data_IF_942235605221
#
_entry.id   IF_942235605221
#
_cell.length_a   1.000
_cell.length_b   1.000
_cell.length_c   1.000
_cell.angle_alpha   90.00
_cell.angle_beta   90.00
_cell.angle_gamma   90.00
#
_symmetry.space_group_name_H-M   'P 1'
#
loop_
_entity.id
_entity.type
_entity.pdbx_description
1 polymer ?
#
# COMPACT_ATOMS: atom_id res chain seq x y z
N UNK A 1 6.00 21.48 -5.91
CA UNK A 1 6.11 20.04 -4.98
C UNK A 1 6.48 18.93 -5.84
N UNK A 2 7.62 17.89 -5.46
CA UNK A 2 7.56 16.85 -6.49
C UNK A 2 6.24 16.17 -6.09
N UNK A 3 5.76 15.67 -7.02
CA UNK A 3 4.37 14.74 -6.84
C UNK A 3 4.47 13.19 -5.78
N UNK A 4 5.89 13.11 -5.52
CA UNK A 4 6.18 12.00 -4.40
C UNK A 4 6.11 12.56 -2.79
N UNK A 5 5.94 13.38 -2.50
CA UNK A 5 5.41 14.36 -1.21
C UNK A 5 3.85 14.28 -0.87
N UNK A 6 3.37 14.78 -1.98
CA UNK A 6 1.88 14.41 -1.61
C UNK A 6 1.10 13.59 -0.72
N UNK A 7 1.49 12.27 -1.39
CA UNK A 7 1.17 10.91 -0.52
C UNK A 7 1.25 11.26 1.07
N UNK A 8 2.64 11.98 1.52
CA UNK A 8 3.08 12.16 2.95
C UNK A 8 2.19 13.35 3.23
N UNK A 9 2.37 14.29 2.74
CA UNK A 9 1.39 15.40 3.37
C UNK A 9 -0.02 14.89 3.96
N UNK A 10 -1.16 14.03 2.65
CA UNK A 10 -2.01 13.39 3.31
C UNK A 10 -1.60 12.67 4.17
N UNK A 11 -1.33 11.95 5.09
CA UNK A 11 -0.52 10.88 6.06
C UNK A 11 -0.76 11.36 7.16
N UNK A 12 -0.04 12.42 7.00
CA UNK A 12 0.52 13.45 8.27
C UNK A 12 -0.12 14.31 8.40
N UNK A 13 -1.30 14.94 7.71
CA UNK A 13 -2.53 15.24 8.14
C UNK A 13 -3.96 14.65 9.10
N UNK A 14 -3.70 13.59 8.23
CA UNK A 14 -4.41 12.21 8.56
C UNK A 14 -3.87 11.86 10.65
N UNK A 15 -2.48 11.67 10.82
CA UNK A 15 -2.29 11.70 11.43
C UNK A 15 -2.53 12.63 13.24
N UNK A 16 -2.00 14.00 12.24
CA UNK A 16 -2.19 14.64 13.21
C UNK A 16 -3.76 15.20 13.62
N UNK A 17 -4.84 14.91 12.67
CA UNK A 17 -6.20 15.10 13.05
C UNK A 17 -6.49 13.66 14.59
N UNK A 18 -5.77 12.82 14.04
CA UNK A 18 -6.20 11.93 14.86
C UNK A 18 -5.33 11.96 16.16
N UNK A 19 -4.25 12.46 16.37
CA UNK A 19 -3.37 12.66 17.21
C UNK A 19 -4.45 13.85 18.35
N UNK A 20 -4.97 15.03 17.92
CA UNK A 20 -6.00 15.59 18.07
C UNK A 20 -7.36 15.39 19.06
N UNK A 21 -8.05 14.21 18.39
CA UNK A 21 -9.05 13.40 18.54
C UNK A 21 -8.94 12.80 19.39
N UNK A 22 -7.85 12.17 19.79
CA UNK A 22 -7.58 10.98 20.79
C UNK A 22 -6.56 11.06 21.50
N UNK A 23 -5.18 12.07 21.61
CA UNK A 23 -4.87 12.26 22.61
C UNK A 23 -4.85 13.92 22.96
N UNK A 24 -5.77 14.58 22.11
CA UNK A 24 -5.93 16.17 22.30
C UNK A 24 -4.64 17.15 22.15
N UNK A 25 -3.59 16.54 21.66
CA UNK A 25 -2.87 17.17 21.15
C UNK A 25 -2.93 17.80 19.83
N UNK A 26 -2.35 19.12 19.75
CA UNK A 26 -3.02 19.80 18.58
C UNK A 26 -1.17 19.92 18.00
N UNK A 27 -0.73 19.36 16.58
CA UNK A 27 0.03 19.11 15.91
C UNK A 27 -0.07 20.99 15.03
N UNK A 28 1.31 21.43 14.86
CA UNK A 28 1.48 22.81 13.81
C UNK A 28 1.11 22.16 12.57
N UNK A 29 0.36 22.86 12.05
CA UNK A 29 0.57 22.61 10.47
C UNK A 29 1.65 22.63 9.12
N UNK A 30 2.91 23.65 10.02
CA UNK A 30 3.97 23.76 9.45
C UNK A 30 4.99 22.56 9.88
N UNK A 31 4.84 22.18 11.25
CA UNK A 31 5.57 20.85 11.83
C UNK A 31 5.22 20.05 10.79
N UNK A 32 3.38 19.07 10.49
CA UNK A 32 3.25 18.52 9.93
C UNK A 32 3.69 18.55 8.43
N UNK A 33 4.07 19.93 7.66
CA UNK A 33 4.35 19.88 6.27
C UNK A 33 5.83 19.80 6.49
N UNK A 34 6.87 19.51 7.30
CA UNK A 34 8.08 19.57 7.90
C UNK A 34 8.67 17.65 7.59
N UNK A 35 7.40 17.63 8.93
CA UNK A 35 7.64 15.72 8.72
C UNK A 35 7.38 15.35 7.59
N UNK A 36 6.61 15.14 6.86
CA UNK A 36 5.76 14.74 5.63
C UNK A 36 6.91 15.03 4.62
N UNK A 37 7.81 16.36 4.22
CA UNK A 37 8.95 16.38 3.47
C UNK A 37 10.06 15.46 4.10
N UNK A 38 10.08 15.61 5.18
CA UNK A 38 11.63 14.76 5.57
C UNK A 38 11.19 13.68 5.58
N UNK A 39 10.00 12.56 5.64
CA UNK A 39 9.85 11.16 5.69
C UNK A 39 10.12 10.80 4.20
N UNK A 40 9.38 11.98 3.19
CA UNK A 40 9.37 11.55 1.92
C UNK A 40 10.77 11.86 1.01
N UNK A 41 11.41 12.57 1.54
CA UNK A 41 12.75 12.32 1.74
C UNK A 41 14.05 11.07 1.87
N UNK A 42 13.33 10.93 3.29
CA UNK A 42 14.18 9.39 3.61
C UNK A 42 14.22 8.13 3.24
N UNK A 43 12.71 7.98 2.36
CA UNK A 43 12.59 7.46 1.99
C UNK A 43 12.71 7.30 0.67
N UNK A 44 12.47 8.28 -0.34
CA UNK A 44 13.06 8.49 -1.42
C UNK A 44 14.58 8.18 -1.44
N UNK A 45 15.83 8.40 -0.54
CA UNK A 45 17.10 7.78 -0.30
C UNK A 45 17.16 6.45 -0.56
N UNK A 46 16.43 5.59 0.89
CA UNK A 46 16.48 4.63 0.94
C UNK A 46 16.28 3.88 -0.09
N UNK A 47 15.23 4.20 -0.98
CA UNK A 47 14.84 3.41 -2.29
C UNK A 47 15.79 3.74 -3.51
N UNK A 48 16.48 4.96 -3.43
CA UNK A 48 17.62 4.76 -4.30
C UNK A 48 18.64 3.31 -4.59
N UNK A 49 18.40 2.92 -5.70
CA UNK A 49 19.09 1.90 -6.09
C UNK A 49 20.65 2.41 -6.23
N UNK A 50 21.66 1.41 -4.93
CA UNK A 50 23.28 1.52 -5.66
C UNK A 50 23.06 1.29 -6.84
N UNK A 51 24.06 2.44 -7.52
CA UNK A 51 24.76 2.21 -9.05
C UNK A 51 26.01 1.20 -8.75
N UNK A 52 25.96 0.18 -9.01
CA UNK A 52 26.76 -0.70 -9.07
C UNK A 52 27.78 0.05 -10.07
N UNK A 53 28.91 0.56 -9.77
CA UNK A 53 29.79 0.98 -10.82
C UNK A 53 30.27 0.02 -11.90
N UNK A 54 29.63 -0.35 -12.69
CA UNK A 54 30.31 -1.46 -13.52
C UNK A 54 30.97 -0.49 -14.58
N UNK A 55 32.45 -0.89 -14.36
CA UNK A 55 33.42 -0.71 -15.09
C UNK A 55 33.48 -1.30 -16.51
N UNK A 56 32.99 -1.75 -17.41
CA UNK A 56 32.64 -1.96 -18.55
C UNK A 56 32.55 -1.62 -19.85
N UNK A 57 33.42 -1.44 -20.50
CA UNK A 57 33.76 -1.07 -22.01
C UNK A 57 33.10 -2.00 -23.04
N UNK A 58 31.77 -1.31 -23.89
CA UNK A 58 31.06 -1.77 -24.94
C UNK A 58 30.78 -1.23 -25.89
N UNK A 59 30.61 -1.21 -27.26
CA UNK A 59 30.24 -0.14 -28.14
C UNK A 59 28.46 -0.41 -28.39
N UNK A 60 27.69 1.10 -29.12
CA UNK A 60 26.08 1.33 -28.39
C UNK A 60 25.58 0.03 -29.55
N UNK A 61 24.99 -0.55 -28.61
CA UNK A 61 23.96 -1.42 -29.48
C UNK A 61 22.49 -0.83 -29.73
N UNK A 62 22.02 -0.36 -30.44
CA UNK A 62 20.78 0.10 -30.88
C UNK A 62 19.40 0.17 -29.89
N UNK A 63 19.30 1.28 -29.33
CA UNK A 63 18.10 1.47 -28.56
C UNK A 63 16.95 1.07 -28.99
N UNK A 64 16.26 -0.33 -29.35
CA UNK A 64 15.13 -0.25 -29.54
C UNK A 64 14.24 -0.41 -28.31
N UNK A 65 13.40 0.96 -28.08
CA UNK A 65 12.80 0.95 -26.69
C UNK A 65 11.44 0.15 -26.82
N UNK A 66 12.23 -1.40 -26.32
CA UNK A 66 11.59 -1.99 -25.44
C UNK A 66 11.10 -1.57 -24.53
N UNK A 67 9.55 -1.21 -24.04
CA UNK A 67 8.38 -1.22 -23.13
C UNK A 67 8.92 -2.40 -22.22
N UNK A 68 9.71 -1.77 -20.56
CA UNK A 68 9.91 -2.87 -19.73
C UNK A 68 9.41 -3.77 -19.49
N UNK A 69 9.26 -4.92 -20.47
CA UNK A 69 8.15 -6.54 -19.84
C UNK A 69 9.25 -6.71 -18.79
N UNK A 70 9.11 -6.35 -18.04
CA UNK A 70 9.60 -7.24 -16.58
C UNK A 70 9.77 -6.15 -15.42
N UNK A 71 8.50 -5.99 -15.02
CA UNK A 71 8.31 -5.81 -13.89
C UNK A 71 7.20 -6.90 -13.25
N UNK A 72 7.64 -8.56 -12.63
CA UNK A 72 6.98 -9.15 -12.52
C UNK A 72 5.52 -8.79 -11.74
N UNK A 73 4.49 -8.99 -11.73
CA UNK A 73 3.30 -8.45 -11.08
C UNK A 73 2.91 -9.38 -9.84
N UNK A 74 3.33 -8.46 -8.97
CA UNK A 74 3.00 -9.27 -7.68
C UNK A 74 1.60 -9.68 -7.46
N UNK A 75 1.58 -10.84 -7.31
CA UNK A 75 -0.06 -11.10 -7.15
C UNK A 75 -0.29 -10.44 -5.98
N UNK A 76 -1.83 -9.39 -6.37
CA UNK A 76 -2.29 -9.12 -5.39
C UNK A 76 -3.79 -9.83 -4.79
N UNK A 77 -4.26 -9.95 -3.55
CA UNK A 77 -4.43 -10.52 -2.88
C UNK A 77 -5.69 -9.80 -2.05
N UNK A 78 -7.35 -9.75 -2.45
CA UNK A 78 -7.72 -8.75 -1.70
C UNK A 78 -8.58 -9.84 -0.79
N UNK A 79 -8.93 -9.27 0.49
CA UNK A 79 -9.99 -10.63 1.55
C UNK A 79 -10.77 -9.52 2.28
N UNK A 80 -11.62 -9.81 2.26
CA UNK A 80 -12.83 -9.05 3.16
C UNK A 80 -13.92 -10.08 3.74
N UNK A 81 -14.70 -9.56 5.13
CA UNK A 81 -15.49 -10.57 5.65
C UNK A 81 -16.81 -9.86 6.03
N UNK A 82 -18.09 -10.46 6.10
CA UNK A 82 -18.76 -9.73 6.49
C UNK A 82 -19.78 -10.53 7.65
N UNK A 83 -20.21 -9.72 8.86
CA UNK A 83 -20.85 -10.06 10.02
C UNK A 83 -22.10 -9.02 9.83
N UNK A 84 -22.85 -10.09 10.83
CA UNK A 84 -24.45 -9.12 10.81
C UNK A 84 -24.61 -9.49 12.52
N UNK A 85 -25.05 -8.44 13.32
CA UNK A 85 -25.12 -9.05 14.81
C UNK A 85 -25.97 -10.23 15.28
N UNK A 86 -27.49 -10.10 14.28
CA UNK A 86 -28.03 -10.89 14.71
C UNK A 86 -28.48 -12.55 13.30
N UNK A 87 -27.07 -12.40 12.78
CA UNK A 87 -27.34 -13.74 12.04
C UNK A 87 -26.32 -14.98 12.06
N UNK A 88 -27.44 -15.78 11.80
CA UNK A 88 -26.67 -17.13 11.58
C UNK A 88 -25.19 -17.62 11.10
N UNK A 89 -24.24 -16.55 10.15
CA UNK A 89 -23.30 -16.86 9.34
C UNK A 89 -22.76 -15.25 8.86
N UNK A 90 -21.41 -16.03 8.99
CA UNK A 90 -20.78 -14.80 8.63
C UNK A 90 -19.86 -15.57 7.04
N UNK A 91 -19.72 -14.45 6.28
CA UNK A 91 -19.32 -14.29 5.03
C UNK A 91 -17.98 -14.28 4.85
N UNK A 92 -17.23 -14.68 4.01
CA UNK A 92 -15.79 -14.62 3.10
C UNK A 92 -15.85 -14.10 2.37
N UNK A 93 -14.74 -13.33 1.62
CA UNK A 93 -14.98 -13.30 0.09
C UNK A 93 -13.19 -12.99 -0.14
N UNK A 94 -12.90 -13.45 -1.60
CA UNK A 94 -11.61 -12.58 -1.82
C UNK A 94 -11.77 -12.99 -3.27
N UNK A 95 -10.50 -12.05 -3.85
CA UNK A 95 -10.09 -11.84 -4.92
C UNK A 95 -8.90 -11.72 -4.98
N UNK A 96 -8.29 -12.39 -5.90
CA UNK A 96 -6.91 -12.75 -6.17
C UNK A 96 -6.37 -12.37 -7.91
N UNK A 97 -5.14 -11.17 -8.21
CA UNK A 97 -5.15 -11.13 -9.58
C UNK A 97 -3.63 -11.57 -9.26
N UNK A 98 -3.41 -12.73 -10.43
CA UNK A 98 -2.45 -13.92 -11.07
C UNK A 98 -1.09 -12.53 -11.44
N UNK A 99 0.24 -12.96 -10.90
CA UNK A 99 0.92 -12.68 -11.63
C UNK A 99 0.89 -12.44 -13.82
N UNK A 100 0.11 -12.79 -14.52
CA UNK A 100 -0.58 -12.74 -15.74
C UNK A 100 -1.88 -12.09 -16.06
N UNK A 101 -2.22 -11.38 -15.33
CA UNK A 101 -3.25 -10.60 -15.00
C UNK A 101 -4.70 -11.19 -15.10
N UNK A 102 -4.62 -12.53 -14.79
CA UNK A 102 -5.83 -13.43 -14.35
C UNK A 102 -6.54 -13.13 -12.93
N UNK A 103 -7.97 -12.74 -12.87
CA UNK A 103 -8.41 -12.78 -11.66
C UNK A 103 -9.49 -14.29 -11.40
N UNK A 104 -8.88 -14.29 -9.79
CA UNK A 104 -9.68 -15.53 -8.95
C UNK A 104 -10.14 -14.95 -8.04
N UNK A 105 -11.58 -15.28 -7.77
CA UNK A 105 -12.57 -14.93 -6.83
C UNK A 105 -13.12 -16.21 -6.20
N UNK A 106 -13.49 -16.25 -4.82
CA UNK A 106 -14.26 -17.05 -4.06
C UNK A 106 -14.71 -16.21 -2.89
N UNK A 107 -16.20 -16.92 -2.74
CA UNK A 107 -17.11 -16.91 -1.33
C UNK A 107 -17.28 -17.93 -0.93
N UNK A 108 -17.27 -17.76 0.56
CA UNK A 108 -17.87 -18.83 1.69
C UNK A 108 -18.68 -17.92 2.50
N UNK A 109 -19.30 -19.14 3.16
CA UNK A 109 -20.18 -18.63 4.33
C UNK A 109 -19.88 -19.63 5.17
N UNK A 110 -20.00 -19.54 6.78
CA UNK A 110 -19.48 -20.18 7.85
C UNK A 110 -20.80 -20.10 8.80
N UNK A 111 -20.30 -20.46 9.94
CA UNK A 111 -20.88 -20.73 11.20
C UNK A 111 -20.68 -18.85 11.54
N UNK A 112 -21.64 -18.35 12.37
CA UNK A 112 -21.51 -16.84 13.06
C UNK A 112 -19.76 -16.71 13.78
N UNK A 113 -19.08 -15.99 13.37
CA UNK A 113 -18.07 -15.39 13.76
C UNK A 113 -18.37 -14.37 15.57
N UNK A 114 -17.56 -14.78 16.54
CA UNK A 114 -17.52 -14.04 17.50
C UNK A 114 -18.14 -12.42 17.40
N UNK A 115 -17.51 -12.02 16.40
CA UNK A 115 -17.58 -10.17 15.87
C UNK A 115 -17.38 -9.76 14.94
N UNK A 116 -17.64 -8.97 13.63
CA UNK A 116 -16.88 -8.31 12.82
C UNK A 116 -15.48 -8.44 12.84
N UNK A 117 -14.82 -7.98 13.58
CA UNK A 117 -12.92 -8.18 13.92
C UNK A 117 -12.52 -9.83 13.97
N UNK A 118 -13.62 -10.68 14.13
CA UNK A 118 -13.72 -11.81 14.68
C UNK A 118 -13.24 -12.49 12.95
N UNK A 119 -14.51 -12.06 12.08
CA UNK A 119 -14.67 -12.70 10.72
C UNK A 119 -13.82 -12.53 9.91
N UNK A 120 -12.96 -11.33 9.96
CA UNK A 120 -11.59 -10.89 9.03
C UNK A 120 -10.77 -11.28 9.47
N UNK A 121 -10.44 -12.58 10.58
CA UNK A 121 -9.39 -13.67 11.10
C UNK A 121 -9.41 -14.46 10.40
N UNK A 122 -10.72 -15.23 10.23
CA UNK A 122 -11.08 -16.53 9.96
C UNK A 122 -10.58 -16.93 8.22
#
# INVERSE_FOLDING_TARGET
>A
PQFDTFPWICWYIWKARNDKLFNGKDVSPFATLQHASLEAECWRKANEKEKADEDHDDPPTIEVETVPHGIPQIPTCQIDASWINNGSISGLGWSLNDQMGVEYFGLRAYNRSLSALHAEME
#
